data_IF_583063467082
#
_entry.id   IF_583063467082
#
_cell.length_a   1.000
_cell.length_b   1.000
_cell.length_c   1.000
_cell.angle_alpha   90.00
_cell.angle_beta   90.00
_cell.angle_gamma   90.00
#
_symmetry.space_group_name_H-M   'P 1'
#
loop_
_entity.id
_entity.type
_entity.pdbx_description
1 polymer ?
#
# COMPACT_ATOMS: atom_id res chain seq x y z
N UNK A 1 15.18 2.73 0.60
CA UNK A 1 15.19 1.35 0.48
C UNK A 1 16.42 0.85 0.91
N UNK A 2 17.75 1.28 1.05
CA UNK A 2 18.74 0.34 1.61
C UNK A 2 18.42 0.30 3.46
N UNK A 3 18.07 1.22 3.75
CA UNK A 3 17.82 1.11 5.54
C UNK A 3 16.48 0.64 6.14
N UNK A 4 15.25 0.55 5.19
CA UNK A 4 14.86 -0.94 5.38
C UNK A 4 14.95 -2.03 5.20
N UNK A 5 15.65 -2.67 4.17
CA UNK A 5 16.35 -3.75 4.13
C UNK A 5 17.29 -4.15 5.35
N UNK A 6 18.28 -3.31 5.69
CA UNK A 6 18.71 -3.21 6.96
C UNK A 6 18.25 -3.69 8.78
N UNK A 7 16.95 -2.99 8.34
CA UNK A 7 15.99 -2.97 9.50
C UNK A 7 15.41 -4.32 9.92
N UNK A 8 15.20 -4.81 8.17
CA UNK A 8 14.61 -5.85 8.18
C UNK A 8 15.41 -7.11 8.36
N UNK A 9 16.55 -7.25 8.08
CA UNK A 9 17.81 -8.13 8.38
C UNK A 9 17.84 -8.27 10.19
N UNK A 10 17.96 -6.93 10.43
CA UNK A 10 17.87 -6.42 12.05
C UNK A 10 17.03 -7.25 12.98
N UNK A 11 15.57 -7.26 12.44
CA UNK A 11 14.39 -8.25 13.08
C UNK A 11 14.38 -9.03 12.76
N UNK A 12 14.95 -9.58 11.70
CA UNK A 12 14.91 -11.47 11.07
C UNK A 12 15.92 -11.83 12.36
N UNK A 13 17.37 -11.04 12.61
CA UNK A 13 17.47 -11.70 13.89
C UNK A 13 17.18 -12.06 14.96
N UNK A 14 16.18 -10.73 15.22
CA UNK A 14 16.39 -10.85 16.73
C UNK A 14 14.90 -11.97 16.76
N UNK A 15 14.14 -12.53 15.79
CA UNK A 15 13.08 -12.99 15.89
C UNK A 15 13.32 -14.48 16.01
N UNK A 16 14.78 -14.70 15.55
CA UNK A 16 15.13 -16.44 15.02
C UNK A 16 14.36 -16.98 13.63
N UNK A 17 15.28 -17.03 12.86
CA UNK A 17 14.77 -17.68 11.66
C UNK A 17 14.15 -18.92 10.99
N UNK A 18 13.35 -18.73 11.85
CA UNK A 18 12.13 -19.81 11.88
C UNK A 18 11.19 -19.55 10.30
N UNK A 19 10.87 -20.08 9.69
CA UNK A 19 9.77 -19.94 8.63
C UNK A 19 8.27 -19.61 9.23
N UNK A 20 7.96 -20.13 10.35
CA UNK A 20 7.09 -19.92 11.53
C UNK A 20 6.91 -18.50 11.50
N UNK A 21 8.18 -17.85 12.02
CA UNK A 21 8.12 -16.51 12.21
C UNK A 21 8.16 -15.38 11.61
N UNK A 22 9.10 -16.01 10.08
CA UNK A 22 8.78 -14.81 9.11
C UNK A 22 7.61 -14.48 8.49
N UNK A 23 6.55 -15.77 8.27
CA UNK A 23 5.04 -15.80 8.01
C UNK A 23 4.48 -15.49 8.73
N UNK A 24 4.65 -15.30 9.96
CA UNK A 24 3.41 -14.60 10.92
C UNK A 24 3.62 -13.43 11.20
N UNK A 25 4.99 -13.31 11.50
CA UNK A 25 5.31 -11.54 11.53
C UNK A 25 5.52 -10.41 10.44
N UNK A 26 6.49 -11.01 9.37
CA UNK A 26 7.56 -10.42 8.53
C UNK A 26 6.93 -9.92 7.25
N UNK A 27 5.35 -10.90 7.09
CA UNK A 27 4.83 -10.81 5.75
C UNK A 27 3.50 -9.91 5.54
N UNK A 28 4.18 -8.74 5.40
CA UNK A 28 3.69 -7.43 5.54
C UNK A 28 3.21 -6.94 4.68
N UNK A 29 2.73 -5.53 4.16
CA UNK A 29 2.86 -5.01 3.00
C UNK A 29 3.48 -3.38 3.14
N UNK A 30 4.58 -2.95 3.14
CA UNK A 30 5.52 -2.01 2.67
C UNK A 30 4.62 -0.60 1.47
N UNK A 31 4.23 0.20 1.95
CA UNK A 31 4.10 1.26 1.39
C UNK A 31 4.42 2.62 1.31
N UNK A 32 5.12 3.33 0.92
CA UNK A 32 6.01 4.17 1.61
C UNK A 32 5.39 5.82 0.49
N UNK A 33 5.66 6.98 0.48
CA UNK A 33 5.52 8.13 -0.14
C UNK A 33 6.63 8.83 0.30
N UNK A 34 7.96 9.60 -0.92
CA UNK A 34 8.10 10.97 -0.42
C UNK A 34 7.79 11.74 -1.57
N UNK A 35 8.31 12.74 -1.33
CA UNK A 35 8.55 13.96 -2.48
C UNK A 35 10.15 14.37 -2.41
N UNK A 36 9.86 15.04 -3.45
CA UNK A 36 11.15 16.34 -3.56
C UNK A 36 10.65 17.54 -4.61
N UNK A 37 11.53 18.55 -5.23
CA UNK A 37 11.02 19.52 -5.85
C UNK A 37 10.12 19.28 -7.15
N UNK A 38 10.29 18.33 -7.79
CA UNK A 38 9.11 18.20 -8.85
C UNK A 38 8.31 16.70 -9.01
N UNK A 39 8.62 15.84 -8.06
CA UNK A 39 7.64 14.71 -8.29
C UNK A 39 7.49 14.32 -6.47
N UNK A 40 6.14 13.38 -6.80
CA UNK A 40 6.40 12.42 -5.51
C UNK A 40 6.48 11.21 -5.97
N UNK A 41 7.13 10.58 -5.04
CA UNK A 41 7.91 9.50 -5.39
C UNK A 41 7.00 7.85 -4.18
N UNK A 42 6.20 6.69 -5.35
CA UNK A 42 5.68 5.59 -4.01
C UNK A 42 6.78 4.84 -4.11
N UNK A 43 7.58 3.92 -3.31
CA UNK A 43 7.87 3.10 -3.24
C UNK A 43 7.02 2.09 -2.21
N UNK A 44 6.86 0.94 -3.09
CA UNK A 44 6.08 -0.14 -2.47
C UNK A 44 6.41 -1.40 -2.77
N UNK A 45 6.17 -2.65 -1.50
CA UNK A 45 6.36 -4.01 -1.67
C UNK A 45 5.28 -4.83 -1.10
N UNK A 46 4.35 -5.54 -2.09
CA UNK A 46 3.08 -6.38 -1.45
C UNK A 46 2.50 -5.31 -1.71
N UNK A 47 0.88 -5.69 -1.76
CA UNK A 47 -0.14 -4.77 -2.62
C UNK A 47 -0.80 -3.96 -1.70
N UNK A 48 -1.97 -3.29 -2.30
CA UNK A 48 -2.41 -2.03 -1.81
C UNK A 48 -3.01 -0.92 -3.15
N UNK A 49 -3.08 0.49 -2.61
CA UNK A 49 -3.61 1.12 -3.48
C UNK A 49 -2.78 2.18 -3.48
N UNK A 50 -2.36 2.69 -4.35
CA UNK A 50 -2.05 4.62 -4.85
C UNK A 50 -3.11 5.42 -4.86
N UNK A 51 -3.10 6.78 -3.76
CA UNK A 51 -4.88 7.33 -4.08
C UNK A 51 -3.89 8.62 -4.80
N UNK A 52 -4.24 9.19 -5.91
CA UNK A 52 -4.32 10.53 -6.64
C UNK A 52 -4.70 11.29 -6.62
N UNK A 53 -4.86 12.37 -5.92
CA UNK A 53 -5.03 13.47 -6.19
C UNK A 53 -4.53 14.30 -7.62
N UNK A 54 -5.54 14.51 -8.32
CA UNK A 54 -4.78 16.05 -9.80
C UNK A 54 -4.89 16.94 -9.17
N UNK A 55 -4.48 17.79 -9.96
CA UNK A 55 -4.67 19.34 -10.10
C UNK A 55 -6.21 19.73 -9.81
N UNK A 56 -7.11 19.12 -10.99
CA UNK A 56 -8.51 19.37 -10.89
C UNK A 56 -8.98 19.01 -9.43
N UNK A 57 -8.93 18.42 -8.97
CA UNK A 57 -9.42 18.24 -7.84
C UNK A 57 -9.86 16.19 -7.84
N UNK A 58 -10.06 16.01 -9.58
CA UNK A 58 -10.15 14.68 -9.15
C UNK A 58 -9.24 13.94 -8.70
N UNK A 59 -9.82 12.63 -7.70
CA UNK A 59 -9.02 11.31 -7.11
C UNK A 59 -9.54 10.12 -7.79
N UNK A 60 -8.32 9.96 -8.10
CA UNK A 60 -8.11 8.49 -8.71
C UNK A 60 -7.60 7.43 -7.97
N UNK A 61 -7.99 6.39 -7.56
CA UNK A 61 -7.29 4.93 -7.14
C UNK A 61 -6.73 3.96 -7.98
N UNK A 62 -5.46 3.81 -7.82
CA UNK A 62 -4.75 2.58 -8.87
C UNK A 62 -4.29 1.53 -7.65
N UNK A 63 -4.78 -0.16 -8.32
CA UNK A 63 -4.77 -0.65 -7.12
C UNK A 63 -3.27 -1.38 -7.60
N UNK A 64 -2.24 -1.67 -6.73
CA UNK A 64 -1.28 -2.01 -6.62
C UNK A 64 -1.03 -4.15 -6.35
N UNK A 65 -1.37 -4.37 -7.39
CA UNK A 65 -1.31 -6.14 -7.27
C UNK A 65 -0.39 -6.48 -8.49
N UNK A 66 0.50 -7.59 -7.96
CA UNK A 66 1.64 -8.01 -9.08
C UNK A 66 1.07 -9.44 -8.82
N UNK A 67 0.07 -9.88 -9.37
CA UNK A 67 -0.23 -11.53 -9.63
C UNK A 67 -1.17 -11.49 -8.52
N UNK A 68 -1.37 -13.06 -8.40
CA UNK A 68 -2.15 -13.61 -7.37
C UNK A 68 -1.73 -14.08 -5.73
N UNK A 69 -0.64 -13.29 -6.10
CA UNK A 69 -0.48 -13.48 -4.07
C UNK A 69 0.84 -11.74 -4.42
N UNK A 70 0.56 -11.44 -2.85
CA UNK A 70 1.25 -10.07 -3.12
C UNK A 70 2.89 -10.60 -2.54
N UNK A 71 3.54 -9.56 -2.76
CA UNK A 71 5.02 -10.19 -3.38
C UNK A 71 5.59 -9.81 -1.44
N UNK A 72 5.58 -9.98 -0.53
CA UNK A 72 6.48 -9.76 0.08
C UNK A 72 7.64 -9.33 0.67
N UNK A 73 8.34 -8.77 1.04
CA UNK A 73 9.85 -7.93 1.23
C UNK A 73 10.49 -9.62 1.87
N UNK A 74 9.68 -9.95 3.08
CA UNK A 74 10.24 -11.59 3.65
C UNK A 74 10.97 -12.59 3.01
N UNK A 75 9.96 -12.90 1.80
CA UNK A 75 10.13 -13.77 0.91
C UNK A 75 11.47 -13.97 0.40
N UNK A 76 12.27 -13.14 0.73
CA UNK A 76 13.85 -13.30 -0.03
C UNK A 76 14.28 -13.69 1.56
N UNK A 77 13.93 -13.83 2.51
CA UNK A 77 14.58 -14.30 3.83
C UNK A 77 13.83 -15.78 4.16
N UNK A 78 12.90 -16.22 3.34
CA UNK A 78 12.05 -18.00 3.62
C UNK A 78 12.18 -18.02 2.62
N UNK A 79 12.21 -19.85 2.86
CA UNK A 79 12.26 -20.86 2.28
C UNK A 79 12.36 -20.67 1.03
N UNK A 80 13.60 -21.64 -0.02
CA UNK A 80 14.14 -21.59 -1.47
C UNK A 80 13.00 -21.77 -2.43
N UNK A 81 11.55 -22.42 -2.02
CA UNK A 81 10.78 -23.18 -2.61
C UNK A 81 9.61 -22.24 -3.35
N UNK A 82 9.63 -20.92 -2.14
CA UNK A 82 8.67 -20.06 -2.85
C UNK A 82 9.52 -18.81 -3.60
N UNK A 83 10.82 -18.99 -3.03
CA UNK A 83 11.67 -17.93 -4.31
C UNK A 83 11.81 -18.81 -6.00
N UNK A 84 10.95 -20.08 -5.94
CA UNK A 84 10.67 -20.29 -7.63
C UNK A 84 9.78 -19.49 -8.17
N UNK A 85 9.09 -19.35 -7.63
CA UNK A 85 8.15 -17.91 -8.08
C UNK A 85 8.52 -16.66 -8.18
N UNK A 86 9.70 -16.47 -7.50
CA UNK A 86 9.85 -15.08 -7.63
C UNK A 86 11.67 -15.78 -7.85
N UNK A 87 12.03 -15.81 -9.10
CA UNK A 87 13.30 -15.96 -9.64
C UNK A 87 14.44 -14.83 -9.44
N UNK A 88 14.06 -13.73 -9.37
CA UNK A 88 14.99 -12.93 -9.41
C UNK A 88 14.87 -12.03 -7.39
N UNK A 89 14.47 -12.22 -6.65
CA UNK A 89 13.87 -12.13 -5.18
C UNK A 89 12.73 -11.30 -5.52
N UNK A 90 12.71 -11.01 -4.72
CA UNK A 90 11.09 -9.66 -4.42
C UNK A 90 11.96 -8.43 -3.80
N UNK A 91 11.35 -7.26 -4.78
CA UNK A 91 11.98 -5.93 -5.03
C UNK A 91 11.14 -4.93 -4.52
N UNK A 92 11.70 -3.58 -3.77
CA UNK A 92 11.00 -2.58 -4.47
C UNK A 92 10.23 -1.87 -5.10
N UNK A 93 9.36 -1.59 -5.61
CA UNK A 93 8.63 -1.05 -6.80
C UNK A 93 8.48 0.27 -6.95
N UNK A 94 9.36 1.08 -7.84
CA UNK A 94 8.64 2.81 -7.39
C UNK A 94 8.16 3.36 -8.61
N UNK A 95 7.03 4.22 -8.01
CA UNK A 95 6.19 4.84 -9.21
C UNK A 95 6.82 6.62 -8.92
N UNK A 96 6.86 7.02 -10.21
CA UNK A 96 6.97 8.30 -9.98
C UNK A 96 5.96 9.65 -10.48
N UNK A 97 5.20 10.41 -10.04
CA UNK A 97 4.26 11.40 -10.34
C UNK A 97 4.59 12.47 -9.97
N UNK A 98 4.63 13.39 -11.14
CA UNK A 98 4.88 14.70 -11.32
C UNK A 98 3.93 15.67 -10.71
N UNK A 99 4.77 16.77 -9.93
CA UNK A 99 4.05 17.51 -8.88
C UNK A 99 2.90 18.89 -9.96
N UNK A 100 3.42 18.85 -11.06
CA UNK A 100 2.79 19.75 -12.29
C UNK A 100 1.61 19.03 -13.21
N UNK A 101 1.14 17.39 -12.51
CA UNK A 101 0.01 16.73 -12.75
C UNK A 101 -0.53 16.66 -11.30
N UNK A 102 -0.47 15.93 -10.31
CA UNK A 102 -0.71 15.54 -9.25
C UNK A 102 -0.40 17.01 -8.13
N UNK A 103 -2.12 16.65 -7.67
CA UNK A 103 -1.85 18.04 -6.25
C UNK A 103 -0.68 16.87 -4.70
N UNK A 104 -1.56 15.82 -4.50
CA UNK A 104 -1.10 14.62 -3.77
C UNK A 104 -1.53 13.72 -4.54
N UNK A 105 -0.59 12.76 -3.30
CA UNK A 105 -0.39 11.29 -3.52
C UNK A 105 -0.19 10.28 -2.00
N UNK A 106 -1.18 9.84 -2.28
CA UNK A 106 -1.23 8.88 -1.04
C UNK A 106 -0.95 7.75 -1.45
N UNK A 107 -1.82 6.73 0.19
CA UNK A 107 -1.32 5.26 -0.07
C UNK A 107 -2.62 4.37 0.60
N UNK A 108 -3.05 3.53 0.49
CA UNK A 108 -3.89 2.34 1.17
C UNK A 108 -3.92 0.92 1.16
N UNK A 109 -3.94 0.68 2.25
CA UNK A 109 -3.54 -0.85 2.61
C UNK A 109 -5.09 -1.66 1.62
N UNK A 110 -4.34 -2.73 1.26
CA UNK A 110 -5.40 -3.87 0.45
C UNK A 110 -6.72 -3.82 1.59
N UNK A 111 -7.30 -3.74 2.46
CA UNK A 111 -8.38 -3.70 3.15
C UNK A 111 -9.34 -2.89 2.63
N UNK A 112 -9.24 -1.81 1.66
CA UNK A 112 -10.19 -1.12 0.68
C UNK A 112 -10.33 -2.01 -0.48
N UNK A 113 -9.71 -2.69 -1.15
CA UNK A 113 -10.47 -3.69 -2.04
C UNK A 113 -11.11 -3.97 -2.25
N UNK A 114 -12.32 -4.76 -1.22
CA UNK A 114 -13.63 -5.08 -1.65
C UNK A 114 -14.49 -3.87 -1.68
N UNK A 115 -14.39 -2.96 -0.59
CA UNK A 115 -15.15 -1.41 -0.95
C UNK A 115 -15.29 -1.06 -2.06
N UNK A 116 -13.70 -0.97 -2.78
CA UNK A 116 -13.46 -0.38 -4.05
C UNK A 116 -14.18 -1.05 -5.17
N UNK A 117 -15.08 -2.34 -5.22
CA UNK A 117 -15.57 -2.82 -6.50
C UNK A 117 -16.87 -2.44 -6.37
N UNK A 118 -17.46 -1.65 -5.35
CA UNK A 118 -18.83 -1.31 -5.04
C UNK A 118 -18.61 -0.30 -5.63
N UNK A 119 -19.16 0.54 -7.13
CA UNK A 119 -18.95 2.06 -7.58
C UNK A 119 -20.04 2.98 -7.22
N UNK A 120 -20.94 2.79 -5.99
CA UNK A 120 -21.48 4.16 -5.21
C UNK A 120 -20.58 4.25 -4.14
N UNK A 121 -20.02 3.19 -3.63
CA UNK A 121 -19.30 3.32 -2.48
C UNK A 121 -18.39 4.44 -2.85
N UNK A 122 -17.23 4.16 -4.18
CA UNK A 122 -16.10 4.30 -4.78
C UNK A 122 -16.68 5.98 -4.74
N UNK A 123 -17.33 6.27 -5.31
CA UNK A 123 -18.01 7.65 -6.39
C UNK A 123 -18.34 8.40 -4.80
N UNK A 124 -19.26 8.10 -3.53
CA UNK A 124 -18.84 8.67 -2.78
C UNK A 124 -17.89 9.30 -1.67
N UNK A 125 -16.89 7.75 -1.60
CA UNK A 125 -15.72 7.75 -1.04
C UNK A 125 -15.02 9.39 -1.52
N UNK A 126 -14.41 9.10 -2.87
CA UNK A 126 -13.88 10.18 -3.82
C UNK A 126 -14.78 11.54 -3.25
N UNK A 127 -15.84 11.81 -3.17
CA UNK A 127 -16.54 13.30 -2.88
C UNK A 127 -16.04 13.47 -1.46
N UNK A 128 -16.01 12.80 -0.40
CA UNK A 128 -15.90 12.70 0.71
C UNK A 128 -14.07 13.22 0.77
N UNK A 129 -13.45 12.33 -0.01
CA UNK A 129 -11.58 12.55 0.61
C UNK A 129 -11.73 14.35 -0.30
N UNK A 130 -12.29 14.52 -1.34
CA UNK A 130 -12.24 15.51 -2.13
C UNK A 130 -12.88 16.94 -1.10
N UNK A 131 -13.93 16.53 -0.13
CA UNK A 131 -13.78 17.32 0.90
C UNK A 131 -12.76 17.91 1.85
N UNK A 132 -11.89 17.53 1.91
CA UNK A 132 -10.41 17.76 2.88
C UNK A 132 -10.80 17.81 4.24
N UNK A 133 -11.85 17.00 4.89
CA UNK A 133 -12.62 16.93 5.93
C UNK A 133 -12.14 15.83 6.82
N UNK A 134 -11.54 15.50 7.58
CA UNK A 134 -10.91 14.45 8.26
C UNK A 134 -12.43 13.86 8.99
N UNK A 135 -13.08 14.67 9.63
CA UNK A 135 -14.14 14.49 10.39
C UNK A 135 -15.26 13.34 8.95
N UNK A 136 -15.51 14.25 8.10
CA UNK A 136 -16.73 12.95 7.36
C UNK A 136 -16.46 11.93 6.73
N UNK A 137 -14.29 11.75 6.37
CA UNK A 137 -13.92 10.55 6.12
C UNK A 137 -13.99 9.50 6.98
N UNK A 138 -13.73 9.78 8.48
CA UNK A 138 -14.56 9.12 9.84
C UNK A 138 -15.85 8.23 9.97
N UNK A 139 -16.62 9.97 9.61
CA UNK A 139 -17.89 9.22 9.54
C UNK A 139 -18.46 8.14 8.49
N UNK A 140 -17.75 8.60 7.20
CA UNK A 140 -18.11 8.06 5.85
C UNK A 140 -17.77 6.26 6.20
N UNK A 141 -16.40 6.21 6.37
CA UNK A 141 -16.37 5.21 7.24
C UNK A 141 -16.66 4.09 7.80
N UNK A 142 -17.13 4.70 9.20
CA UNK A 142 -17.87 4.19 10.17
C UNK A 142 -19.19 3.91 9.47
N UNK A 143 -19.93 4.31 8.71
CA UNK A 143 -20.96 4.30 7.94
C UNK A 143 -21.10 3.22 7.27
N UNK A 144 -19.91 2.67 6.75
CA UNK A 144 -19.49 1.40 5.64
C UNK A 144 -18.76 0.26 6.43
N UNK A 145 -18.86 0.68 7.21
CA UNK A 145 -17.73 -0.36 8.38
C UNK A 145 -17.81 -1.77 7.74
N UNK A 146 -19.29 -2.12 6.97
CA UNK A 146 -19.39 -3.74 6.92
C UNK A 146 -18.91 -3.88 5.79
N UNK A 147 -18.23 -3.26 4.78
CA UNK A 147 -18.07 -3.26 3.35
C UNK A 147 -16.09 -3.45 3.72
N UNK A 148 -15.18 -3.29 4.82
CA UNK A 148 -13.99 -3.37 5.19
C UNK A 148 -14.04 -4.95 5.22
N UNK A 149 -13.45 -5.47 4.70
CA UNK A 149 -13.11 -7.00 5.47
C UNK A 149 -11.69 -7.41 5.83
N UNK A 150 -11.00 -6.36 6.26
CA UNK A 150 -9.73 -6.12 6.60
C UNK A 150 -9.03 -5.01 7.28
N UNK A 151 -8.32 -4.74 7.99
CA UNK A 151 -7.92 -3.46 8.85
C UNK A 151 -7.45 -2.67 7.98
N UNK A 152 -7.76 -1.42 7.86
CA UNK A 152 -7.55 -0.44 6.61
C UNK A 152 -7.29 0.76 7.07
N UNK A 153 -6.13 1.05 6.43
CA UNK A 153 -5.15 2.41 6.41
C UNK A 153 -4.78 3.06 5.42
N UNK A 154 -5.63 4.33 5.66
CA UNK A 154 -5.49 5.49 4.38
C UNK A 154 -4.73 6.92 4.78
N UNK A 155 -3.38 6.33 3.60
CA UNK A 155 -2.75 8.30 4.08
C UNK A 155 -2.86 9.12 3.10
N UNK A 156 -2.93 10.36 3.06
CA UNK A 156 -3.25 11.13 2.00
C UNK A 156 -2.67 12.33 2.47
#
# INVERSE_FOLDING_TARGET
VYTAAATFGEILGLFGQTSGSIRDFLCFTILMVTENETHFMVDYCGDGFIVKERLDGTIEFEELSDGEYPKYFAYNYVNKDMLKQYKDGVNFSTKAFPKDEYRNIGVASDGIRFAMKDEQFKKEFTEVLQSGKEVRVKRFINKHQKLFQDDTTIVL
#
